data_IF_078359510936
#
_entry.id   IF_078359510936
#
_cell.length_a   1.000
_cell.length_b   1.000
_cell.length_c   1.000
_cell.angle_alpha   90.00
_cell.angle_beta   90.00
_cell.angle_gamma   90.00
#
_symmetry.space_group_name_H-M   'P 1'
#
loop_
_entity.id
_entity.type
_entity.pdbx_description
1 polymer ?
2 non-polymer ?
3 non-polymer ?
4 non-polymer ?
5 non-polymer ?
6 water ?
#
# COMPACT_ATOMS: atom_id res chain seq x y z
N UNK A 38 -17.63 -1.39 -17.05
CA UNK A 38 -17.79 0.03 -16.58
C UNK A 38 -16.64 0.36 -15.69
N UNK A 39 -15.77 1.28 -16.11
CA UNK A 39 -14.68 1.59 -15.19
C UNK A 39 -15.36 2.33 -14.02
N UNK A 40 -14.61 2.54 -12.94
CA UNK A 40 -15.12 3.23 -11.78
C UNK A 40 -14.41 4.56 -11.59
N UNK A 41 -15.19 5.59 -11.32
CA UNK A 41 -14.70 6.93 -11.07
C UNK A 41 -14.95 7.24 -9.62
N UNK A 42 -13.90 7.26 -8.81
CA UNK A 42 -14.01 7.57 -7.39
C UNK A 42 -13.86 9.08 -7.24
N UNK A 43 -14.85 9.72 -6.66
CA UNK A 43 -14.80 11.17 -6.49
C UNK A 43 -14.57 11.53 -5.04
N UNK A 44 -13.42 12.11 -4.75
CA UNK A 44 -13.13 12.54 -3.38
C UNK A 44 -13.96 13.79 -3.07
N UNK A 45 -14.36 13.96 -1.81
CA UNK A 45 -15.16 15.12 -1.44
C UNK A 45 -14.77 15.52 -0.04
N UNK A 46 -14.57 16.82 0.20
CA UNK A 46 -14.22 17.27 1.53
C UNK A 46 -13.48 18.59 1.56
N UNK A 47 -13.45 19.24 2.72
CA UNK A 47 -12.76 20.50 2.90
C UNK A 47 -11.25 20.26 2.87
N UNK A 48 -10.45 21.33 2.63
CA UNK A 48 -9.00 21.14 2.60
C UNK A 48 -8.50 20.63 3.93
N UNK A 49 -7.48 19.76 3.87
CA UNK A 49 -6.86 19.18 5.06
C UNK A 49 -7.72 18.16 5.79
N UNK A 50 -8.48 17.38 5.04
CA UNK A 50 -9.34 16.33 5.63
C UNK A 50 -8.84 14.91 5.28
N UNK A 51 -7.61 14.81 4.79
CA UNK A 51 -7.02 13.53 4.44
C UNK A 51 -7.50 12.94 3.11
N UNK A 52 -8.03 13.76 2.20
CA UNK A 52 -8.51 13.27 0.92
C UNK A 52 -7.40 12.67 0.08
N UNK A 53 -6.32 13.42 -0.10
CA UNK A 53 -5.17 12.97 -0.88
C UNK A 53 -4.56 11.71 -0.23
N UNK A 54 -4.54 11.69 1.10
CA UNK A 54 -4.02 10.56 1.83
C UNK A 54 -4.85 9.30 1.50
N UNK A 55 -6.18 9.43 1.60
CA UNK A 55 -7.08 8.34 1.31
C UNK A 55 -7.00 7.97 -0.16
N UNK A 56 -6.96 8.97 -1.02
CA UNK A 56 -6.87 8.72 -2.43
C UNK A 56 -5.66 7.81 -2.71
N UNK A 57 -4.52 8.16 -2.11
CA UNK A 57 -3.28 7.41 -2.30
C UNK A 57 -3.33 5.98 -1.80
N UNK A 58 -3.78 5.81 -0.56
CA UNK A 58 -3.90 4.48 0.03
C UNK A 58 -4.83 3.59 -0.79
N UNK A 59 -5.94 4.16 -1.25
CA UNK A 59 -6.93 3.45 -2.05
C UNK A 59 -6.33 3.03 -3.39
N UNK A 60 -5.65 3.96 -4.05
CA UNK A 60 -5.02 3.70 -5.35
C UNK A 60 -3.94 2.63 -5.25
N UNK A 61 -3.11 2.74 -4.23
CA UNK A 61 -2.05 1.76 -4.02
C UNK A 61 -2.67 0.37 -3.78
N UNK A 62 -3.63 0.30 -2.88
CA UNK A 62 -4.30 -0.95 -2.55
C UNK A 62 -4.89 -1.61 -3.80
N UNK A 63 -5.72 -0.86 -4.51
CA UNK A 63 -6.36 -1.37 -5.72
C UNK A 63 -5.32 -1.87 -6.72
N UNK A 64 -4.22 -1.14 -6.87
CA UNK A 64 -3.19 -1.59 -7.79
C UNK A 64 -2.53 -2.89 -7.26
N UNK A 65 -2.31 -2.97 -5.94
CA UNK A 65 -1.70 -4.18 -5.35
C UNK A 65 -2.54 -5.42 -5.66
N UNK A 66 -3.86 -5.30 -5.57
CA UNK A 66 -4.72 -6.44 -5.87
C UNK A 66 -4.98 -6.60 -7.37
N UNK A 67 -4.20 -5.89 -8.17
CA UNK A 67 -4.32 -6.00 -9.61
C UNK A 67 -5.45 -5.29 -10.33
N UNK A 68 -5.91 -4.16 -9.81
CA UNK A 68 -6.95 -3.42 -10.52
C UNK A 68 -6.28 -2.12 -10.96
N UNK A 69 -6.01 -1.96 -12.27
CA UNK A 69 -5.36 -0.76 -12.82
C UNK A 69 -6.08 0.50 -12.32
N UNK A 70 -5.43 1.23 -11.42
CA UNK A 70 -6.01 2.41 -10.85
C UNK A 70 -5.02 3.57 -10.85
N UNK A 71 -5.54 4.79 -10.99
CA UNK A 71 -4.70 5.98 -11.02
C UNK A 71 -5.49 7.11 -10.38
N UNK A 72 -4.79 7.93 -9.60
CA UNK A 72 -5.41 9.06 -8.94
C UNK A 72 -5.07 10.32 -9.74
N UNK A 73 -5.98 11.27 -9.75
CA UNK A 73 -5.79 12.54 -10.45
C UNK A 73 -6.05 13.65 -9.46
N UNK A 74 -4.97 14.27 -9.01
CA UNK A 74 -5.01 15.35 -8.02
C UNK A 74 -5.15 16.68 -8.70
N UNK A 75 -6.32 17.31 -8.59
CA UNK A 75 -6.55 18.60 -9.25
C UNK A 75 -5.61 19.68 -8.75
N UNK A 76 -5.16 19.56 -7.51
CA UNK A 76 -4.22 20.52 -6.94
C UNK A 76 -2.89 20.45 -7.67
N UNK A 77 -2.49 19.25 -8.07
CA UNK A 77 -1.23 19.08 -8.79
C UNK A 77 -1.38 19.64 -10.21
N UNK A 78 -2.55 19.46 -10.81
CA UNK A 78 -2.79 19.97 -12.14
C UNK A 78 -2.68 21.47 -12.03
N UNK A 79 -3.34 22.05 -11.04
CA UNK A 79 -3.30 23.49 -10.83
C UNK A 79 -1.84 23.94 -10.65
N UNK A 80 -1.10 23.26 -9.79
CA UNK A 80 0.30 23.60 -9.57
C UNK A 80 1.08 23.56 -10.88
N UNK A 81 0.87 22.53 -11.71
CA UNK A 81 1.58 22.46 -12.98
C UNK A 81 1.11 23.54 -13.95
N UNK A 82 -0.12 24.01 -13.77
CA UNK A 82 -0.69 25.01 -14.67
C UNK A 82 -0.50 26.47 -14.25
N UNK A 83 -0.68 26.73 -12.97
CA UNK A 83 -0.57 28.07 -12.42
C UNK A 83 0.88 28.47 -12.11
N UNK A 84 1.76 27.49 -12.07
CA UNK A 84 3.18 27.71 -11.80
C UNK A 84 3.54 28.05 -10.35
N UNK A 85 2.95 29.09 -9.79
CA UNK A 85 3.24 29.45 -8.41
C UNK A 85 2.00 29.91 -7.69
N UNK A 86 1.91 29.55 -6.43
CA UNK A 86 0.79 29.90 -5.60
C UNK A 86 1.08 31.17 -4.82
N UNK A 87 0.19 32.15 -4.94
CA UNK A 87 0.35 33.39 -4.22
C UNK A 87 -0.36 33.32 -2.87
N UNK A 88 -1.68 33.40 -2.89
CA UNK A 88 -2.44 33.38 -1.66
C UNK A 88 -3.89 32.93 -1.87
N UNK A 89 -4.61 32.73 -0.76
CA UNK A 89 -5.99 32.27 -0.75
C UNK A 89 -7.00 33.00 -1.64
N UNK A 90 -6.73 34.26 -1.97
CA UNK A 90 -7.66 35.03 -2.80
C UNK A 90 -8.02 34.33 -4.09
N UNK A 91 -7.14 33.45 -4.55
CA UNK A 91 -7.36 32.69 -5.77
C UNK A 91 -8.57 31.78 -5.60
N UNK A 92 -8.77 31.31 -4.38
CA UNK A 92 -9.86 30.40 -4.04
C UNK A 92 -11.14 31.07 -3.51
N UNK A 93 -11.20 32.40 -3.52
CA UNK A 93 -12.43 33.07 -3.06
C UNK A 93 -13.62 32.57 -3.90
N UNK A 94 -14.72 32.18 -3.22
CA UNK A 94 -15.90 31.67 -3.90
C UNK A 94 -16.55 32.71 -4.79
N UNK A 95 -16.22 33.97 -4.56
CA UNK A 95 -16.79 35.05 -5.36
C UNK A 95 -15.75 35.60 -6.35
N UNK A 96 -14.64 34.87 -6.47
CA UNK A 96 -13.57 35.25 -7.38
C UNK A 96 -13.90 34.55 -8.69
N UNK A 97 -14.61 35.25 -9.57
CA UNK A 97 -15.02 34.71 -10.87
C UNK A 97 -13.88 34.25 -11.76
N UNK A 98 -12.81 35.00 -11.80
CA UNK A 98 -11.69 34.60 -12.63
C UNK A 98 -11.01 33.37 -12.05
N UNK A 99 -10.87 33.38 -10.73
CA UNK A 99 -10.23 32.28 -10.04
C UNK A 99 -11.03 31.02 -10.26
N UNK A 100 -12.35 31.14 -10.10
CA UNK A 100 -13.26 30.02 -10.30
C UNK A 100 -13.06 29.45 -11.68
N UNK A 101 -12.95 30.35 -12.64
CA UNK A 101 -12.75 30.00 -14.04
C UNK A 101 -11.49 29.16 -14.26
N UNK A 102 -10.42 29.63 -13.65
CA UNK A 102 -9.15 28.95 -13.81
C UNK A 102 -9.19 27.65 -13.06
N UNK A 103 -9.89 27.66 -11.92
CA UNK A 103 -10.06 26.48 -11.10
C UNK A 103 -10.88 25.45 -11.85
N UNK A 104 -11.86 25.92 -12.63
CA UNK A 104 -12.69 25.01 -13.41
C UNK A 104 -11.84 24.38 -14.53
N UNK A 105 -10.99 25.18 -15.15
CA UNK A 105 -10.09 24.72 -16.22
C UNK A 105 -9.17 23.58 -15.76
N UNK A 106 -8.60 23.71 -14.58
CA UNK A 106 -7.72 22.68 -14.03
C UNK A 106 -8.48 21.38 -13.77
N UNK A 107 -9.71 21.49 -13.27
CA UNK A 107 -10.57 20.34 -12.99
C UNK A 107 -10.81 19.57 -14.28
N UNK A 108 -11.18 20.32 -15.32
CA UNK A 108 -11.45 19.79 -16.64
C UNK A 108 -10.22 19.12 -17.21
N UNK A 109 -9.06 19.73 -17.03
CA UNK A 109 -7.84 19.14 -17.55
C UNK A 109 -7.67 17.75 -16.89
N UNK A 110 -7.91 17.70 -15.58
CA UNK A 110 -7.80 16.48 -14.80
C UNK A 110 -8.81 15.45 -15.32
N UNK A 111 -10.06 15.87 -15.46
CA UNK A 111 -11.12 14.98 -15.96
C UNK A 111 -10.79 14.41 -17.33
N UNK A 112 -10.14 15.19 -18.18
CA UNK A 112 -9.79 14.72 -19.50
C UNK A 112 -8.77 13.58 -19.46
N UNK A 113 -7.88 13.62 -18.47
CA UNK A 113 -6.90 12.56 -18.33
C UNK A 113 -7.57 11.34 -17.73
N UNK A 114 -8.63 11.57 -16.94
CA UNK A 114 -9.37 10.46 -16.36
C UNK A 114 -9.99 9.69 -17.52
N UNK A 115 -10.61 10.43 -18.43
CA UNK A 115 -11.25 9.88 -19.63
C UNK A 115 -10.22 9.08 -20.45
N UNK A 116 -9.04 9.65 -20.65
CA UNK A 116 -8.01 8.96 -21.41
C UNK A 116 -7.60 7.65 -20.73
N UNK A 117 -7.35 7.71 -19.43
CA UNK A 117 -6.95 6.53 -18.66
C UNK A 117 -7.99 5.40 -18.70
N UNK A 118 -9.23 5.73 -18.34
CA UNK A 118 -10.30 4.74 -18.33
C UNK A 118 -10.71 4.31 -19.72
N UNK A 119 -11.07 5.29 -20.55
CA UNK A 119 -11.52 5.03 -21.90
C UNK A 119 -10.48 4.67 -22.95
N UNK A 120 -9.25 5.15 -22.80
CA UNK A 120 -8.23 4.88 -23.81
C UNK A 120 -7.03 4.06 -23.37
N UNK A 121 -6.70 4.08 -22.09
CA UNK A 121 -5.53 3.32 -21.67
C UNK A 121 -5.82 2.03 -20.93
N UNK A 122 -7.10 1.69 -20.77
CA UNK A 122 -7.47 0.45 -20.10
C UNK A 122 -7.47 0.49 -18.59
N UNK A 123 -7.59 1.69 -18.03
CA UNK A 123 -7.62 1.79 -16.59
C UNK A 123 -8.94 1.26 -16.09
N UNK A 124 -8.94 0.75 -14.88
CA UNK A 124 -10.18 0.22 -14.33
C UNK A 124 -10.89 1.19 -13.38
N UNK A 125 -10.11 1.85 -12.52
CA UNK A 125 -10.66 2.79 -11.56
C UNK A 125 -9.84 4.08 -11.62
N UNK A 126 -10.51 5.22 -11.47
CA UNK A 126 -9.83 6.49 -11.47
C UNK A 126 -10.31 7.23 -10.23
N UNK A 127 -9.37 7.79 -9.47
CA UNK A 127 -9.74 8.52 -8.28
C UNK A 127 -9.53 9.99 -8.60
N UNK A 128 -10.62 10.76 -8.58
CA UNK A 128 -10.58 12.18 -8.88
C UNK A 128 -10.51 12.89 -7.54
N UNK A 129 -9.33 13.41 -7.24
CA UNK A 129 -9.06 14.06 -5.97
C UNK A 129 -9.11 15.58 -6.02
N UNK A 130 -10.20 16.12 -5.47
CA UNK A 130 -10.47 17.55 -5.39
C UNK A 130 -11.46 17.74 -4.24
N UNK A 131 -11.74 18.99 -3.86
CA UNK A 131 -12.67 19.25 -2.75
C UNK A 131 -14.08 18.79 -3.11
N UNK A 132 -14.53 19.17 -4.30
CA UNK A 132 -15.86 18.77 -4.80
C UNK A 132 -16.93 18.93 -3.74
N UNK A 133 -16.84 20.05 -3.02
CA UNK A 133 -17.73 20.37 -1.91
C UNK A 133 -19.14 20.86 -2.18
N UNK A 134 -19.48 21.20 -3.42
CA UNK A 134 -20.83 21.67 -3.71
C UNK A 134 -21.59 20.64 -4.56
N UNK A 135 -22.92 20.70 -4.48
CA UNK A 135 -23.81 19.81 -5.24
C UNK A 135 -23.54 20.01 -6.72
N UNK A 136 -23.36 21.28 -7.06
CA UNK A 136 -23.08 21.72 -8.43
C UNK A 136 -21.90 21.00 -9.06
N UNK A 137 -20.74 21.07 -8.44
CA UNK A 137 -19.56 20.42 -9.00
C UNK A 137 -19.78 18.95 -9.05
N UNK A 138 -20.26 18.38 -7.96
CA UNK A 138 -20.51 16.95 -7.91
C UNK A 138 -21.45 16.43 -8.99
N UNK A 139 -22.48 17.20 -9.29
CA UNK A 139 -23.44 16.83 -10.34
C UNK A 139 -22.71 16.90 -11.69
N UNK A 140 -21.86 17.90 -11.84
CA UNK A 140 -21.10 18.08 -13.06
C UNK A 140 -20.24 16.83 -13.30
N UNK A 141 -19.54 16.40 -12.25
CA UNK A 141 -18.66 15.23 -12.34
C UNK A 141 -19.51 13.99 -12.58
N UNK A 142 -20.65 13.93 -11.91
CA UNK A 142 -21.53 12.80 -12.09
C UNK A 142 -21.88 12.70 -13.56
N UNK A 143 -22.27 13.83 -14.15
CA UNK A 143 -22.65 13.86 -15.57
C UNK A 143 -21.49 13.37 -16.45
N UNK A 144 -20.28 13.79 -16.13
CA UNK A 144 -19.08 13.38 -16.85
C UNK A 144 -18.99 11.85 -16.85
N UNK A 145 -19.09 11.26 -15.66
CA UNK A 145 -19.04 9.81 -15.53
C UNK A 145 -20.08 9.14 -16.40
N UNK A 146 -21.30 9.67 -16.34
CA UNK A 146 -22.44 9.15 -17.10
C UNK A 146 -22.22 9.18 -18.61
N UNK A 147 -21.83 10.33 -19.12
CA UNK A 147 -21.62 10.45 -20.56
C UNK A 147 -20.47 9.55 -21.02
N UNK A 148 -19.54 9.23 -20.12
CA UNK A 148 -18.40 8.39 -20.47
C UNK A 148 -18.58 6.92 -20.20
N UNK A 149 -19.68 6.53 -19.58
CA UNK A 149 -19.92 5.12 -19.28
C UNK A 149 -19.23 4.56 -18.04
N UNK A 150 -19.05 5.38 -17.02
CA UNK A 150 -18.41 4.92 -15.79
C UNK A 150 -19.43 4.91 -14.68
N UNK A 151 -19.10 4.22 -13.59
CA UNK A 151 -19.96 4.19 -12.43
C UNK A 151 -19.29 5.18 -11.49
N UNK A 152 -20.05 6.05 -10.88
CA UNK A 152 -19.49 7.05 -9.98
C UNK A 152 -19.74 6.67 -8.53
N UNK A 153 -18.70 6.84 -7.71
CA UNK A 153 -18.76 6.54 -6.29
C UNK A 153 -18.06 7.65 -5.56
N UNK A 154 -18.73 8.25 -4.57
CA UNK A 154 -18.16 9.35 -3.81
C UNK A 154 -17.58 8.94 -2.46
N UNK A 155 -16.42 9.50 -2.13
CA UNK A 155 -15.79 9.26 -0.84
C UNK A 155 -15.59 10.64 -0.17
N UNK A 156 -16.46 10.95 0.81
CA UNK A 156 -16.36 12.21 1.52
C UNK A 156 -15.69 12.04 2.85
N UNK A 157 -14.69 12.87 3.11
CA UNK A 157 -13.96 12.84 4.37
C UNK A 157 -14.32 14.07 5.18
N UNK A 158 -14.86 13.86 6.37
CA UNK A 158 -15.32 14.91 7.25
C UNK A 158 -14.53 15.00 8.57
N UNK A 159 -14.08 16.21 8.90
CA UNK A 159 -13.35 16.45 10.16
C UNK A 159 -13.74 17.83 10.73
N UNK A 160 -14.27 17.82 11.94
CA UNK A 160 -14.68 19.03 12.63
C UNK A 160 -13.73 19.27 13.81
N UNK A 161 -12.67 18.47 13.89
CA UNK A 161 -11.70 18.57 14.97
C UNK A 161 -10.51 19.49 14.62
N UNK A 162 -10.40 20.64 15.29
CA UNK A 162 -9.36 21.67 15.14
C UNK A 162 -7.94 21.21 15.40
N UNK A 163 -7.74 20.41 16.44
CA UNK A 163 -6.39 19.94 16.72
C UNK A 163 -5.88 19.03 15.61
N UNK A 164 -6.79 18.25 15.03
CA UNK A 164 -6.47 17.35 13.92
C UNK A 164 -6.18 18.18 12.66
N UNK A 165 -7.06 19.12 12.37
CA UNK A 165 -6.89 19.98 11.21
C UNK A 165 -5.54 20.69 11.37
N UNK A 166 -5.33 21.27 12.56
CA UNK A 166 -4.09 21.97 12.88
C UNK A 166 -2.88 21.04 12.71
N UNK A 167 -3.05 19.80 13.13
CA UNK A 167 -2.00 18.79 13.02
C UNK A 167 -1.72 18.51 11.56
N UNK A 168 -2.79 18.40 10.77
CA UNK A 168 -2.66 18.11 9.34
C UNK A 168 -1.90 19.22 8.61
N UNK A 169 -2.23 20.48 8.90
CA UNK A 169 -1.56 21.63 8.29
C UNK A 169 -0.05 21.49 8.49
N UNK A 170 0.38 21.50 9.75
CA UNK A 170 1.80 21.39 10.06
C UNK A 170 2.39 20.16 9.36
N UNK A 171 1.82 19.01 9.68
CA UNK A 171 2.25 17.72 9.16
C UNK A 171 2.38 17.54 7.65
N UNK A 172 1.46 18.12 6.89
CA UNK A 172 1.52 17.96 5.45
C UNK A 172 1.46 19.22 4.62
N UNK A 173 0.75 20.23 5.11
CA UNK A 173 0.57 21.49 4.37
C UNK A 173 1.76 22.45 4.32
N UNK A 174 2.38 22.73 5.47
CA UNK A 174 3.50 23.66 5.52
C UNK A 174 4.68 23.21 4.68
N UNK A 175 4.81 21.90 4.52
CA UNK A 175 5.89 21.33 3.73
C UNK A 175 5.55 21.20 2.25
N UNK A 176 4.25 21.20 1.93
CA UNK A 176 3.79 21.08 0.55
C UNK A 176 4.36 22.19 -0.32
N UNK A 177 4.32 22.01 -1.66
CA UNK A 177 4.84 22.98 -2.62
C UNK A 177 4.26 24.38 -2.45
N UNK A 178 2.96 24.47 -2.18
CA UNK A 178 2.30 25.76 -2.02
C UNK A 178 2.92 26.58 -0.93
N UNK A 179 3.45 25.90 0.08
CA UNK A 179 3.98 26.62 1.22
C UNK A 179 5.42 26.45 1.58
N UNK A 180 6.13 25.58 0.89
CA UNK A 180 7.53 25.39 1.17
C UNK A 180 8.23 26.74 0.85
N UNK A 181 9.25 27.08 1.64
CA UNK A 181 9.99 28.35 1.44
C UNK A 181 9.18 29.60 1.78
N UNK A 182 8.15 29.44 2.59
CA UNK A 182 7.33 30.54 3.05
C UNK A 182 7.35 30.41 4.57
N UNK A 183 7.12 31.52 5.27
CA UNK A 183 7.13 31.54 6.74
C UNK A 183 5.95 30.73 7.27
N UNK A 184 6.22 29.88 8.25
CA UNK A 184 5.18 29.01 8.83
C UNK A 184 3.91 29.73 9.24
N UNK A 185 4.06 30.89 9.86
CA UNK A 185 2.91 31.63 10.32
C UNK A 185 2.10 32.29 9.23
N UNK A 186 2.75 32.84 8.22
CA UNK A 186 1.95 33.42 7.18
C UNK A 186 1.34 32.26 6.38
N UNK A 187 2.13 31.20 6.17
CA UNK A 187 1.66 30.01 5.44
C UNK A 187 0.39 29.45 6.12
N UNK A 188 0.47 29.28 7.45
CA UNK A 188 -0.64 28.78 8.23
C UNK A 188 -1.91 29.61 8.16
N UNK A 189 -1.76 30.93 8.25
CA UNK A 189 -2.89 31.89 8.19
C UNK A 189 -3.53 31.82 6.81
N UNK A 190 -2.69 31.80 5.79
CA UNK A 190 -3.16 31.72 4.43
C UNK A 190 -4.00 30.46 4.25
N UNK A 191 -3.50 29.34 4.74
CA UNK A 191 -4.25 28.09 4.59
C UNK A 191 -5.60 28.11 5.33
N UNK A 192 -5.66 28.65 6.54
CA UNK A 192 -6.91 28.70 7.29
C UNK A 192 -7.93 29.52 6.55
N UNK A 193 -7.46 30.64 6.01
CA UNK A 193 -8.31 31.53 5.24
C UNK A 193 -8.72 30.81 3.97
N UNK A 194 -7.85 29.89 3.53
CA UNK A 194 -8.09 29.08 2.34
C UNK A 194 -9.23 28.08 2.61
N UNK A 195 -9.21 27.44 3.78
CA UNK A 195 -10.27 26.51 4.18
C UNK A 195 -11.59 27.31 4.24
N UNK A 196 -11.51 28.51 4.80
CA UNK A 196 -12.67 29.39 4.93
C UNK A 196 -13.38 29.61 3.61
N UNK A 197 -12.61 29.75 2.52
CA UNK A 197 -13.20 29.96 1.20
C UNK A 197 -14.25 28.90 0.87
N UNK A 198 -14.07 27.70 1.41
CA UNK A 198 -14.98 26.60 1.13
C UNK A 198 -16.16 26.39 2.06
N UNK A 199 -16.08 26.93 3.27
CA UNK A 199 -17.14 26.70 4.23
C UNK A 199 -18.55 27.17 3.93
N UNK A 200 -18.72 28.39 3.45
CA UNK A 200 -20.07 28.88 3.17
C UNK A 200 -20.80 28.11 2.06
N UNK A 201 -20.07 27.52 1.12
CA UNK A 201 -20.68 26.78 0.03
C UNK A 201 -20.62 25.27 0.17
N UNK A 202 -20.05 24.80 1.25
CA UNK A 202 -19.90 23.38 1.48
C UNK A 202 -21.20 22.66 1.75
N UNK A 203 -21.60 21.78 0.81
CA UNK A 203 -22.81 20.96 0.89
C UNK A 203 -22.45 19.49 0.97
N UNK A 204 -22.50 18.94 2.17
CA UNK A 204 -22.17 17.55 2.42
C UNK A 204 -23.20 16.58 1.85
N UNK A 205 -22.77 15.36 1.56
CA UNK A 205 -23.67 14.34 1.01
C UNK A 205 -24.84 14.16 1.97
N UNK A 206 -26.04 14.27 1.42
CA UNK A 206 -27.30 14.19 2.18
C UNK A 206 -28.04 12.86 2.01
N UNK A 207 -28.60 12.34 3.10
CA UNK A 207 -29.34 11.07 3.04
C UNK A 207 -30.53 11.11 2.08
N UNK A 208 -31.22 12.24 2.05
CA UNK A 208 -32.37 12.40 1.17
C UNK A 208 -32.03 13.10 -0.14
N UNK A 209 -31.39 14.26 -0.08
CA UNK A 209 -31.02 14.99 -1.28
C UNK A 209 -30.13 14.18 -2.23
N UNK A 210 -29.24 13.35 -1.68
CA UNK A 210 -28.33 12.54 -2.49
C UNK A 210 -28.54 11.05 -2.40
N UNK A 211 -29.77 10.63 -2.07
CA UNK A 211 -30.06 9.22 -1.90
C UNK A 211 -29.86 8.27 -3.06
N UNK A 212 -29.76 8.80 -4.26
CA UNK A 212 -29.53 7.95 -5.43
C UNK A 212 -28.06 7.75 -5.79
N UNK A 213 -27.19 8.50 -5.12
CA UNK A 213 -25.74 8.40 -5.33
C UNK A 213 -25.11 7.28 -4.50
N UNK A 214 -24.02 6.71 -5.02
CA UNK A 214 -23.28 5.67 -4.32
C UNK A 214 -22.21 6.44 -3.58
N UNK A 215 -22.09 6.22 -2.26
CA UNK A 215 -21.08 6.95 -1.53
C UNK A 215 -20.77 6.46 -0.14
N UNK A 216 -19.70 7.00 0.41
CA UNK A 216 -19.29 6.68 1.75
C UNK A 216 -18.82 7.99 2.35
N UNK A 217 -19.19 8.22 3.61
CA UNK A 217 -18.79 9.42 4.34
C UNK A 217 -18.01 8.89 5.51
N UNK A 218 -16.77 9.37 5.63
CA UNK A 218 -15.89 8.95 6.71
C UNK A 218 -15.83 10.09 7.70
N UNK A 219 -16.08 9.79 8.97
CA UNK A 219 -16.08 10.79 10.02
C UNK A 219 -15.08 10.39 11.11
N UNK A 220 -14.79 11.33 12.01
CA UNK A 220 -13.89 11.11 13.14
C UNK A 220 -12.60 10.35 12.85
N UNK A 221 -12.09 10.60 11.65
CA UNK A 221 -10.87 9.96 11.18
C UNK A 221 -11.06 8.48 11.03
N UNK A 222 -12.25 8.11 10.60
CA UNK A 222 -12.55 6.71 10.43
C UNK A 222 -13.19 6.04 11.64
N UNK A 223 -13.82 6.82 12.50
CA UNK A 223 -14.49 6.26 13.66
C UNK A 223 -15.84 5.72 13.21
N UNK A 224 -16.56 6.57 12.50
CA UNK A 224 -17.87 6.20 12.01
C UNK A 224 -17.93 6.42 10.51
N UNK A 225 -18.87 5.73 9.86
CA UNK A 225 -19.06 5.80 8.43
C UNK A 225 -20.54 5.83 8.07
N UNK A 226 -20.84 6.43 6.94
CA UNK A 226 -22.20 6.44 6.42
C UNK A 226 -22.01 5.93 5.00
N UNK A 227 -22.74 4.89 4.62
CA UNK A 227 -22.60 4.29 3.31
C UNK A 227 -23.95 4.17 2.64
N UNK A 228 -24.00 4.54 1.37
CA UNK A 228 -25.25 4.49 0.64
C UNK A 228 -25.09 3.95 -0.77
N UNK A 229 -25.95 3.00 -1.11
CA UNK A 229 -26.00 2.37 -2.41
C UNK A 229 -24.73 1.86 -3.06
N UNK A 230 -24.03 0.93 -2.42
CA UNK A 230 -22.83 0.34 -3.01
C UNK A 230 -23.40 -0.39 -4.22
N UNK A 231 -23.04 0.04 -5.41
CA UNK A 231 -23.59 -0.53 -6.63
C UNK A 231 -23.05 -1.85 -7.14
N UNK A 232 -21.87 -2.24 -6.71
CA UNK A 232 -21.33 -3.48 -7.24
C UNK A 232 -20.24 -4.10 -6.39
N UNK A 233 -19.55 -5.08 -6.96
CA UNK A 233 -18.49 -5.78 -6.29
C UNK A 233 -17.26 -4.90 -5.96
N UNK A 234 -16.75 -4.16 -6.94
CA UNK A 234 -15.59 -3.32 -6.67
C UNK A 234 -15.89 -2.23 -5.64
N UNK A 235 -17.11 -1.70 -5.66
CA UNK A 235 -17.47 -0.67 -4.70
C UNK A 235 -17.58 -1.30 -3.31
N UNK A 236 -18.03 -2.55 -3.25
CA UNK A 236 -18.16 -3.25 -1.98
C UNK A 236 -16.76 -3.46 -1.37
N UNK A 237 -15.78 -3.81 -2.20
CA UNK A 237 -14.40 -4.01 -1.75
C UNK A 237 -13.74 -2.68 -1.36
N UNK A 238 -14.05 -1.60 -2.10
CA UNK A 238 -13.53 -0.26 -1.82
C UNK A 238 -14.00 0.17 -0.42
N UNK A 239 -15.30 -0.02 -0.16
CA UNK A 239 -15.90 0.33 1.12
C UNK A 239 -15.26 -0.53 2.19
N UNK A 240 -15.14 -1.83 1.93
CA UNK A 240 -14.54 -2.73 2.91
C UNK A 240 -13.11 -2.25 3.25
N UNK A 241 -12.34 -1.88 2.22
CA UNK A 241 -10.98 -1.37 2.40
C UNK A 241 -10.95 -0.08 3.24
N UNK A 242 -11.70 0.93 2.79
CA UNK A 242 -11.77 2.23 3.47
C UNK A 242 -12.19 2.18 4.93
N UNK A 243 -13.13 1.29 5.24
CA UNK A 243 -13.60 1.16 6.62
C UNK A 243 -12.59 0.49 7.51
N UNK A 244 -11.53 -0.09 6.95
CA UNK A 244 -10.56 -0.75 7.79
C UNK A 244 -9.17 -0.08 7.93
N UNK A 245 -8.98 1.03 7.25
CA UNK A 245 -7.74 1.80 7.32
C UNK A 245 -7.88 2.83 8.43
N UNK A 246 -6.75 3.24 9.03
CA UNK A 246 -6.76 4.24 10.12
C UNK A 246 -5.47 5.03 10.13
N UNK A 247 -5.39 6.04 11.00
CA UNK A 247 -4.18 6.85 11.14
C UNK A 247 -3.63 6.82 12.56
N UNK A 248 -3.98 5.78 13.30
CA UNK A 248 -3.47 5.60 14.65
C UNK A 248 -1.98 5.30 14.49
N UNK A 249 -1.11 6.09 15.14
CA UNK A 249 0.35 5.89 15.07
C UNK A 249 0.68 4.47 15.50
N UNK A 250 1.63 3.86 14.81
CA UNK A 250 2.05 2.49 15.11
C UNK A 250 3.13 2.04 14.15
N UNK A 251 3.74 0.90 14.46
CA UNK A 251 4.78 0.33 13.63
C UNK A 251 4.44 -1.12 13.27
N UNK A 252 4.84 -1.50 12.06
CA UNK A 252 4.66 -2.85 11.56
C UNK A 252 6.08 -3.44 11.52
N UNK A 253 6.29 -4.54 12.23
CA UNK A 253 7.61 -5.19 12.25
C UNK A 253 7.53 -6.46 11.45
N UNK A 254 8.44 -6.62 10.50
CA UNK A 254 8.47 -7.82 9.67
C UNK A 254 9.83 -8.46 9.78
N UNK A 255 9.85 -9.76 9.97
CA UNK A 255 11.11 -10.47 10.01
C UNK A 255 10.79 -11.88 9.63
N UNK A 256 11.80 -12.57 9.13
CA UNK A 256 11.66 -13.97 8.75
C UNK A 256 11.91 -14.78 10.01
N UNK A 257 11.49 -16.03 9.93
CA UNK A 257 11.74 -17.04 10.96
C UNK A 257 13.29 -17.06 11.09
N UNK A 258 13.82 -17.52 12.21
CA UNK A 258 15.28 -17.59 12.31
C UNK A 258 15.76 -18.58 11.27
N UNK A 259 17.01 -18.46 10.82
CA UNK A 259 17.58 -19.39 9.84
C UNK A 259 17.12 -20.84 10.10
N UNK A 260 16.75 -21.56 9.05
CA UNK A 260 16.28 -22.95 9.20
C UNK A 260 17.31 -23.98 8.68
N UNK A 261 17.08 -25.25 8.99
CA UNK A 261 17.96 -26.33 8.54
C UNK A 261 18.14 -26.35 7.02
N UNK A 262 17.05 -26.17 6.28
CA UNK A 262 17.11 -26.15 4.82
C UNK A 262 17.71 -24.85 4.28
N UNK A 263 17.69 -23.79 5.08
CA UNK A 263 18.29 -22.52 4.64
C UNK A 263 19.80 -22.80 4.53
N UNK A 264 20.32 -23.51 5.52
CA UNK A 264 21.75 -23.88 5.54
C UNK A 264 22.16 -24.64 4.29
N UNK A 265 21.30 -25.56 3.85
CA UNK A 265 21.54 -26.40 2.68
C UNK A 265 21.23 -25.70 1.34
N UNK A 266 20.68 -24.50 1.41
CA UNK A 266 20.33 -23.81 0.18
C UNK A 266 19.13 -24.47 -0.47
N UNK A 267 18.26 -25.06 0.36
CA UNK A 267 17.03 -25.73 -0.09
C UNK A 267 15.81 -24.87 0.17
N UNK A 268 14.97 -24.73 -0.85
CA UNK A 268 13.78 -23.92 -0.77
C UNK A 268 12.53 -24.66 -0.26
N UNK A 269 11.61 -23.90 0.34
CA UNK A 269 10.37 -24.45 0.84
C UNK A 269 10.48 -25.49 1.93
N UNK A 270 9.55 -26.46 1.88
CA UNK A 270 9.49 -27.54 2.86
C UNK A 270 8.99 -27.06 4.19
N UNK A 271 9.22 -27.81 5.27
CA UNK A 271 8.81 -27.38 6.60
C UNK A 271 9.90 -27.63 7.64
N UNK A 272 11.12 -27.17 7.37
CA UNK A 272 12.25 -27.36 8.29
C UNK A 272 12.08 -26.67 9.65
N UNK A 273 12.84 -27.14 10.63
CA UNK A 273 12.82 -26.54 11.95
C UNK A 273 13.99 -25.57 11.96
N UNK A 274 14.13 -24.81 13.04
CA UNK A 274 15.22 -23.85 13.15
C UNK A 274 16.62 -24.49 13.23
N UNK A 275 17.60 -23.78 12.70
CA UNK A 275 18.98 -24.23 12.75
C UNK A 275 19.49 -23.69 14.07
N UNK A 276 20.72 -24.04 14.47
CA UNK A 276 21.23 -23.51 15.73
C UNK A 276 21.19 -21.97 15.75
N UNK A 277 21.61 -21.33 14.65
CA UNK A 277 21.60 -19.86 14.55
C UNK A 277 20.16 -19.34 14.59
N UNK A 278 19.23 -20.08 13.99
CA UNK A 278 17.82 -19.70 13.97
C UNK A 278 17.34 -19.54 15.39
N UNK A 279 17.73 -20.48 16.24
CA UNK A 279 17.40 -20.46 17.67
C UNK A 279 18.04 -19.25 18.38
N UNK A 280 19.30 -18.98 18.05
CA UNK A 280 20.01 -17.83 18.61
C UNK A 280 19.23 -16.57 18.28
N UNK A 281 18.87 -16.42 17.00
CA UNK A 281 18.10 -15.27 16.54
C UNK A 281 16.83 -15.11 17.36
N UNK A 282 16.13 -16.23 17.56
CA UNK A 282 14.88 -16.20 18.30
C UNK A 282 15.04 -15.49 19.63
N UNK A 283 16.14 -15.80 20.33
CA UNK A 283 16.41 -15.18 21.61
C UNK A 283 16.76 -13.71 21.46
N UNK A 284 17.43 -13.35 20.36
CA UNK A 284 17.77 -11.93 20.11
C UNK A 284 16.50 -11.13 19.77
N UNK A 285 15.56 -11.78 19.07
CA UNK A 285 14.30 -11.15 18.71
C UNK A 285 13.49 -10.85 19.98
N UNK A 286 13.36 -11.84 20.86
CA UNK A 286 12.62 -11.67 22.11
C UNK A 286 13.17 -10.46 22.89
N UNK A 287 14.49 -10.37 23.01
CA UNK A 287 15.09 -9.26 23.72
C UNK A 287 14.77 -7.96 23.01
N UNK A 288 14.85 -7.98 21.69
CA UNK A 288 14.54 -6.77 20.90
C UNK A 288 13.09 -6.33 21.18
N UNK A 289 12.17 -7.27 21.09
CA UNK A 289 10.77 -6.98 21.31
C UNK A 289 10.55 -6.42 22.71
N UNK A 290 11.21 -7.00 23.70
CA UNK A 290 11.09 -6.50 25.07
C UNK A 290 11.64 -5.08 25.13
N UNK A 291 12.88 -4.91 24.69
CA UNK A 291 13.50 -3.60 24.70
C UNK A 291 12.65 -2.56 24.00
N UNK A 292 11.92 -2.99 22.98
CA UNK A 292 11.07 -2.07 22.24
C UNK A 292 9.95 -1.48 23.10
N UNK A 293 9.48 -2.21 24.11
CA UNK A 293 8.44 -1.71 24.99
C UNK A 293 7.22 -1.22 24.15
N UNK A 294 6.79 -2.09 23.25
CA UNK A 294 5.68 -1.82 22.34
C UNK A 294 4.33 -1.95 23.04
N UNK A 295 3.46 -0.97 22.85
CA UNK A 295 2.13 -1.01 23.46
C UNK A 295 1.26 -2.03 22.74
N UNK A 296 0.69 -2.97 23.50
CA UNK A 296 -0.19 -3.99 22.95
C UNK A 296 0.28 -4.53 21.61
N UNK A 297 1.43 -5.19 21.56
CA UNK A 297 1.90 -5.72 20.29
C UNK A 297 1.15 -7.01 19.96
N UNK A 298 0.77 -7.18 18.69
CA UNK A 298 0.13 -8.41 18.21
C UNK A 298 1.20 -9.12 17.41
N UNK A 299 1.34 -10.42 17.63
CA UNK A 299 2.33 -11.23 16.93
C UNK A 299 1.68 -12.31 16.08
N UNK A 300 2.07 -12.35 14.80
CA UNK A 300 1.55 -13.34 13.87
C UNK A 300 2.69 -14.16 13.27
N UNK A 301 2.39 -15.43 12.99
CA UNK A 301 3.36 -16.34 12.37
C UNK A 301 2.56 -17.18 11.38
N UNK A 302 3.26 -17.97 10.59
CA UNK A 302 2.60 -18.84 9.66
C UNK A 302 2.32 -20.13 10.44
N UNK A 303 1.91 -21.19 9.74
CA UNK A 303 1.70 -22.49 10.38
C UNK A 303 2.91 -23.38 10.15
N UNK A 304 3.99 -22.78 9.68
CA UNK A 304 5.22 -23.50 9.44
C UNK A 304 6.11 -23.44 10.67
N UNK A 305 6.65 -24.59 11.05
CA UNK A 305 7.44 -24.69 12.26
C UNK A 305 8.55 -23.68 12.45
N UNK A 306 9.23 -23.31 11.37
CA UNK A 306 10.31 -22.34 11.51
C UNK A 306 9.85 -21.00 12.06
N UNK A 307 8.66 -20.55 11.68
CA UNK A 307 8.17 -19.28 12.21
C UNK A 307 7.64 -19.46 13.64
N UNK A 308 6.91 -20.57 13.87
CA UNK A 308 6.34 -20.87 15.19
C UNK A 308 7.46 -21.02 16.21
N UNK A 309 8.46 -21.82 15.86
CA UNK A 309 9.62 -22.06 16.71
C UNK A 309 10.31 -20.76 17.00
N UNK A 310 10.23 -19.81 16.07
CA UNK A 310 10.84 -18.51 16.29
C UNK A 310 9.96 -17.77 17.28
N UNK A 311 8.65 -17.93 17.11
CA UNK A 311 7.70 -17.25 17.99
C UNK A 311 7.71 -17.79 19.41
N UNK A 312 7.99 -19.09 19.55
CA UNK A 312 8.01 -19.71 20.87
C UNK A 312 9.00 -19.01 21.80
N UNK A 313 10.03 -18.41 21.22
CA UNK A 313 11.05 -17.71 22.01
C UNK A 313 10.62 -16.43 22.72
N UNK A 314 9.46 -15.89 22.35
CA UNK A 314 9.03 -14.64 22.96
C UNK A 314 8.20 -14.81 24.23
N UNK A 315 7.98 -13.69 24.92
CA UNK A 315 7.19 -13.70 26.16
C UNK A 315 5.72 -13.68 25.73
N UNK A 316 5.45 -12.79 24.78
CA UNK A 316 4.12 -12.58 24.22
C UNK A 316 3.53 -13.74 23.41
N UNK A 317 2.20 -13.93 23.49
CA UNK A 317 1.48 -14.98 22.77
C UNK A 317 1.35 -14.56 21.32
N UNK A 318 1.05 -15.53 20.46
CA UNK A 318 0.92 -15.25 19.03
C UNK A 318 -0.15 -16.12 18.39
N UNK A 319 -0.56 -15.73 17.18
CA UNK A 319 -1.56 -16.47 16.43
C UNK A 319 -0.94 -16.97 15.16
N UNK A 320 -1.14 -18.24 14.85
CA UNK A 320 -0.61 -18.84 13.63
C UNK A 320 -1.70 -18.87 12.55
N UNK A 321 -1.35 -18.52 11.31
CA UNK A 321 -2.29 -18.53 10.20
C UNK A 321 -1.63 -19.16 8.98
N UNK A 322 -2.26 -20.16 8.40
CA UNK A 322 -1.66 -20.80 7.24
C UNK A 322 -1.62 -19.87 6.03
N UNK A 323 -2.37 -18.78 6.10
CA UNK A 323 -2.38 -17.84 4.99
C UNK A 323 -0.98 -17.16 4.89
N UNK A 324 -0.21 -17.23 5.97
CA UNK A 324 1.15 -16.68 6.03
C UNK A 324 2.25 -17.70 5.65
N UNK A 325 1.85 -18.92 5.24
CA UNK A 325 2.83 -19.95 4.86
C UNK A 325 3.65 -19.47 3.68
N UNK A 326 4.88 -19.97 3.56
CA UNK A 326 5.77 -19.56 2.46
C UNK A 326 5.19 -19.92 1.10
N UNK A 327 5.59 -19.17 0.09
CA UNK A 327 5.16 -19.43 -1.27
C UNK A 327 5.43 -20.90 -1.59
N UNK A 328 4.51 -21.52 -2.31
CA UNK A 328 4.58 -22.92 -2.67
C UNK A 328 5.47 -23.10 -3.90
N UNK A 329 6.46 -23.97 -3.81
CA UNK A 329 7.36 -24.23 -4.91
C UNK A 329 6.96 -25.46 -5.74
N UNK A 330 5.83 -26.06 -5.39
CA UNK A 330 5.32 -27.22 -6.10
C UNK A 330 6.27 -28.41 -6.22
N UNK A 331 6.65 -28.75 -7.45
CA UNK A 331 7.54 -29.88 -7.74
C UNK A 331 9.00 -29.63 -7.38
N UNK A 332 9.35 -28.37 -7.19
CA UNK A 332 10.70 -28.02 -6.82
C UNK A 332 10.79 -27.80 -5.31
N UNK A 333 9.80 -28.25 -4.57
CA UNK A 333 9.83 -28.06 -3.14
C UNK A 333 11.03 -28.78 -2.59
N UNK A 334 11.71 -28.15 -1.63
CA UNK A 334 12.91 -28.69 -0.97
C UNK A 334 14.17 -28.90 -1.83
N UNK A 335 14.05 -28.64 -3.14
CA UNK A 335 15.16 -28.77 -4.05
C UNK A 335 16.11 -27.59 -3.90
N UNK A 336 17.30 -27.72 -4.50
CA UNK A 336 18.29 -26.64 -4.50
C UNK A 336 18.17 -26.09 -5.93
N UNK A 337 18.65 -24.86 -6.14
CA UNK A 337 18.59 -24.25 -7.47
C UNK A 337 19.33 -25.10 -8.49
N UNK A 338 20.40 -25.75 -8.04
CA UNK A 338 21.16 -26.60 -8.94
C UNK A 338 20.21 -27.71 -9.41
N UNK A 339 19.51 -28.31 -8.46
CA UNK A 339 18.57 -29.38 -8.77
C UNK A 339 17.45 -28.89 -9.66
N UNK A 340 16.97 -27.68 -9.39
CA UNK A 340 15.89 -27.08 -10.16
C UNK A 340 16.36 -26.89 -11.59
N UNK A 341 17.54 -26.30 -11.77
CA UNK A 341 18.08 -26.09 -13.11
C UNK A 341 18.26 -27.46 -13.82
N UNK A 342 18.65 -28.48 -13.07
CA UNK A 342 18.83 -29.83 -13.60
C UNK A 342 17.51 -30.46 -14.04
N UNK A 343 16.48 -30.36 -13.22
CA UNK A 343 15.19 -30.96 -13.58
C UNK A 343 14.17 -30.09 -14.28
N UNK A 344 14.24 -28.78 -14.09
CA UNK A 344 13.28 -27.86 -14.69
C UNK A 344 13.93 -26.64 -15.35
N UNK A 345 14.86 -26.89 -16.28
CA UNK A 345 15.55 -25.79 -16.97
C UNK A 345 14.61 -24.84 -17.67
N UNK A 346 13.50 -25.36 -18.19
CA UNK A 346 12.50 -24.53 -18.88
C UNK A 346 11.75 -23.63 -17.91
N UNK A 347 11.12 -24.23 -16.91
CA UNK A 347 10.35 -23.47 -15.93
C UNK A 347 11.19 -22.48 -15.13
N UNK A 348 12.44 -22.84 -14.87
CA UNK A 348 13.39 -22.03 -14.10
C UNK A 348 13.76 -20.75 -14.88
N UNK A 349 13.94 -20.88 -16.21
CA UNK A 349 14.28 -19.76 -17.10
C UNK A 349 13.11 -18.79 -17.22
N UNK A 350 11.91 -19.33 -17.46
CA UNK A 350 10.71 -18.51 -17.55
C UNK A 350 10.52 -17.75 -16.23
N UNK A 351 10.63 -18.45 -15.11
CA UNK A 351 10.46 -17.83 -13.81
C UNK A 351 11.46 -16.67 -13.65
N UNK A 352 12.68 -16.84 -14.14
CA UNK A 352 13.65 -15.77 -14.05
C UNK A 352 13.26 -14.63 -14.99
N UNK A 353 12.63 -14.96 -16.12
CA UNK A 353 12.23 -13.93 -17.07
C UNK A 353 11.15 -13.05 -16.47
N UNK A 354 10.22 -13.66 -15.76
CA UNK A 354 9.16 -12.93 -15.11
C UNK A 354 8.88 -13.70 -13.85
N UNK A 355 9.58 -13.30 -12.79
CA UNK A 355 9.45 -13.94 -11.49
C UNK A 355 8.15 -13.57 -10.74
N UNK A 356 7.41 -12.60 -11.26
CA UNK A 356 6.13 -12.25 -10.65
C UNK A 356 5.04 -13.16 -11.19
N UNK A 357 5.08 -13.40 -12.50
CA UNK A 357 4.05 -14.20 -13.12
C UNK A 357 4.28 -15.69 -13.33
N UNK A 358 5.51 -16.11 -13.62
CA UNK A 358 5.76 -17.52 -13.85
C UNK A 358 6.01 -18.33 -12.60
N UNK A 359 5.57 -19.59 -12.62
CA UNK A 359 5.72 -20.48 -11.47
C UNK A 359 6.36 -21.81 -11.85
N UNK A 360 6.75 -22.58 -10.83
CA UNK A 360 7.30 -23.91 -11.06
C UNK A 360 6.02 -24.77 -11.21
N UNK A 361 6.13 -25.96 -11.84
CA UNK A 361 4.94 -26.81 -12.00
C UNK A 361 4.32 -27.14 -10.64
N UNK A 362 3.02 -26.89 -10.51
CA UNK A 362 2.29 -27.14 -9.27
C UNK A 362 2.60 -26.17 -8.12
N UNK A 363 3.24 -25.06 -8.44
CA UNK A 363 3.58 -24.06 -7.44
C UNK A 363 2.86 -22.74 -7.64
N UNK A 364 3.11 -21.79 -6.74
CA UNK A 364 2.48 -20.47 -6.81
C UNK A 364 3.44 -19.47 -7.43
N UNK A 365 2.89 -18.44 -8.06
CA UNK A 365 3.71 -17.37 -8.61
C UNK A 365 3.68 -16.33 -7.48
N UNK A 366 4.48 -15.26 -7.57
CA UNK A 366 4.43 -14.23 -6.52
C UNK A 366 3.08 -13.51 -6.68
N UNK A 367 2.52 -13.59 -7.87
CA UNK A 367 1.22 -13.00 -8.16
C UNK A 367 0.13 -13.76 -7.40
N UNK A 368 0.20 -15.10 -7.42
CA UNK A 368 -0.76 -15.92 -6.69
C UNK A 368 -0.60 -15.61 -5.22
N UNK A 369 0.65 -15.43 -4.78
CA UNK A 369 0.93 -15.13 -3.37
C UNK A 369 0.36 -13.76 -2.97
N UNK A 370 0.46 -12.79 -3.85
CA UNK A 370 -0.10 -11.48 -3.57
C UNK A 370 -1.61 -11.65 -3.31
N UNK A 371 -2.29 -12.35 -4.22
CA UNK A 371 -3.72 -12.60 -4.10
C UNK A 371 -4.00 -13.29 -2.78
N UNK A 372 -3.19 -14.29 -2.48
CA UNK A 372 -3.32 -15.05 -1.24
C UNK A 372 -3.19 -14.15 0.00
N UNK A 373 -2.30 -13.17 -0.08
CA UNK A 373 -2.05 -12.26 1.03
C UNK A 373 -3.00 -11.10 1.19
N UNK A 374 -3.98 -10.97 0.30
CA UNK A 374 -4.91 -9.86 0.42
C UNK A 374 -5.55 -9.77 1.81
N UNK A 375 -5.96 -10.91 2.39
CA UNK A 375 -6.56 -10.84 3.73
C UNK A 375 -5.55 -10.36 4.78
N UNK A 376 -4.28 -10.71 4.57
CA UNK A 376 -3.20 -10.32 5.48
C UNK A 376 -3.00 -8.79 5.42
N UNK A 377 -2.99 -8.24 4.19
CA UNK A 377 -2.84 -6.80 3.94
C UNK A 377 -3.95 -6.05 4.66
N UNK A 378 -5.18 -6.55 4.51
CA UNK A 378 -6.35 -5.95 5.12
C UNK A 378 -6.27 -5.93 6.66
N UNK A 379 -5.94 -7.06 7.25
CA UNK A 379 -5.80 -7.14 8.70
C UNK A 379 -4.61 -6.31 9.22
N UNK A 380 -3.56 -6.17 8.40
CA UNK A 380 -2.39 -5.37 8.78
C UNK A 380 -2.77 -3.89 8.83
N UNK A 381 -3.64 -3.48 7.90
CA UNK A 381 -4.13 -2.11 7.86
C UNK A 381 -4.98 -1.84 9.09
N UNK A 382 -5.81 -2.81 9.43
CA UNK A 382 -6.69 -2.72 10.58
C UNK A 382 -5.92 -2.75 11.90
N UNK A 383 -4.79 -3.46 11.91
CA UNK A 383 -3.97 -3.59 13.10
C UNK A 383 -3.27 -2.30 13.52
N UNK A 384 -2.71 -2.30 14.72
CA UNK A 384 -1.93 -1.18 15.21
C UNK A 384 -0.48 -1.68 15.30
N UNK A 385 0.05 -1.86 16.50
CA UNK A 385 1.42 -2.37 16.59
C UNK A 385 1.32 -3.85 16.29
N UNK A 386 2.09 -4.30 15.31
CA UNK A 386 2.04 -5.70 14.92
C UNK A 386 3.42 -6.22 14.49
N UNK A 387 3.70 -7.47 14.85
CA UNK A 387 4.94 -8.14 14.46
C UNK A 387 4.51 -9.36 13.68
N UNK A 388 5.06 -9.52 12.48
CA UNK A 388 4.74 -10.66 11.65
C UNK A 388 6.05 -11.41 11.41
N UNK A 389 6.12 -12.65 11.89
CA UNK A 389 7.29 -13.51 11.71
C UNK A 389 6.91 -14.40 10.53
N UNK A 390 7.57 -14.19 9.39
CA UNK A 390 7.22 -14.94 8.21
C UNK A 390 8.36 -15.58 7.40
N UNK A 391 8.32 -15.42 6.07
CA UNK A 391 9.28 -16.04 5.18
C UNK A 391 9.70 -15.05 4.12
N UNK A 392 10.73 -15.41 3.36
CA UNK A 392 11.25 -14.53 2.32
C UNK A 392 10.24 -14.00 1.31
N UNK A 393 9.59 -14.89 0.57
CA UNK A 393 8.62 -14.46 -0.45
C UNK A 393 7.47 -13.69 0.14
N UNK A 394 6.93 -14.17 1.25
CA UNK A 394 5.80 -13.51 1.91
C UNK A 394 6.19 -12.09 2.34
N UNK A 395 7.36 -11.95 2.97
CA UNK A 395 7.86 -10.65 3.45
C UNK A 395 8.07 -9.66 2.30
N UNK A 396 8.56 -10.16 1.15
CA UNK A 396 8.75 -9.33 -0.04
C UNK A 396 7.38 -8.76 -0.47
N UNK A 397 6.34 -9.59 -0.42
CA UNK A 397 5.01 -9.15 -0.79
C UNK A 397 4.51 -8.05 0.16
N UNK A 398 4.71 -8.24 1.46
CA UNK A 398 4.27 -7.27 2.45
C UNK A 398 5.06 -5.96 2.38
N UNK A 399 6.37 -6.07 2.10
CA UNK A 399 7.24 -4.90 1.98
C UNK A 399 6.82 -4.10 0.76
N UNK A 400 6.56 -4.81 -0.33
CA UNK A 400 6.17 -4.17 -1.58
C UNK A 400 4.88 -3.37 -1.39
N UNK A 401 3.98 -3.91 -0.57
CA UNK A 401 2.72 -3.22 -0.30
C UNK A 401 2.95 -1.91 0.49
N UNK A 402 3.55 -1.99 1.66
CA UNK A 402 3.75 -0.79 2.46
C UNK A 402 4.79 0.17 1.89
N UNK A 403 5.69 -0.32 1.05
CA UNK A 403 6.72 0.54 0.46
C UNK A 403 6.38 0.91 -0.97
N UNK A 404 5.21 0.51 -1.42
CA UNK A 404 4.72 0.81 -2.76
C UNK A 404 5.76 0.47 -3.84
N UNK A 405 6.20 -0.78 -3.82
CA UNK A 405 7.16 -1.26 -4.81
C UNK A 405 6.38 -1.95 -5.95
N UNK A 406 6.81 -1.73 -7.18
CA UNK A 406 6.17 -2.31 -8.34
C UNK A 406 6.21 -3.83 -8.28
N UNK A 407 5.27 -4.44 -8.99
CA UNK A 407 5.15 -5.89 -9.05
C UNK A 407 6.43 -6.54 -9.57
N UNK A 408 7.03 -5.90 -10.55
CA UNK A 408 8.26 -6.38 -11.19
C UNK A 408 9.44 -6.36 -10.24
N UNK A 409 9.40 -5.43 -9.29
CA UNK A 409 10.45 -5.28 -8.29
C UNK A 409 10.24 -6.13 -7.04
N UNK A 410 8.98 -6.41 -6.73
CA UNK A 410 8.60 -7.19 -5.55
C UNK A 410 9.27 -8.56 -5.32
N UNK A 411 9.43 -9.40 -6.37
CA UNK A 411 10.06 -10.71 -6.22
C UNK A 411 11.54 -10.62 -5.86
N UNK A 412 12.10 -9.43 -5.97
CA UNK A 412 13.51 -9.28 -5.72
C UNK A 412 13.89 -8.46 -4.50
N UNK A 413 12.91 -8.01 -3.72
CA UNK A 413 13.21 -7.21 -2.54
C UNK A 413 14.08 -8.03 -1.59
N UNK A 414 15.06 -7.38 -0.96
CA UNK A 414 15.96 -8.05 -0.04
C UNK A 414 15.42 -8.17 1.39
N UNK A 415 15.18 -9.41 1.81
CA UNK A 415 14.68 -9.70 3.16
C UNK A 415 15.70 -10.64 3.79
N UNK A 416 16.78 -10.08 4.34
CA UNK A 416 17.83 -10.86 4.98
C UNK A 416 17.35 -11.55 6.22
N UNK A 417 17.96 -12.68 6.52
CA UNK A 417 17.62 -13.41 7.72
C UNK A 417 18.17 -12.63 8.90
N UNK A 418 17.57 -12.85 10.07
CA UNK A 418 17.96 -12.26 11.35
C UNK A 418 17.96 -10.76 11.39
N UNK A 419 17.07 -10.16 10.61
CA UNK A 419 16.97 -8.71 10.53
C UNK A 419 15.48 -8.37 10.63
N UNK A 420 15.17 -7.34 11.40
CA UNK A 420 13.78 -6.90 11.56
C UNK A 420 13.58 -5.63 10.76
N UNK A 421 12.55 -5.59 9.93
CA UNK A 421 12.25 -4.39 9.18
C UNK A 421 11.10 -3.70 9.89
N UNK A 422 11.37 -2.51 10.41
CA UNK A 422 10.39 -1.73 11.13
C UNK A 422 9.79 -0.68 10.20
N UNK A 423 8.48 -0.75 10.03
CA UNK A 423 7.75 0.16 9.17
C UNK A 423 6.89 1.11 9.99
N UNK A 424 7.00 2.40 9.69
CA UNK A 424 6.21 3.40 10.38
C UNK A 424 5.44 4.20 9.34
N UNK A 425 4.19 3.81 9.11
CA UNK A 425 3.33 4.47 8.14
C UNK A 425 3.20 5.94 8.50
N UNK A 426 3.33 6.80 7.50
CA UNK A 426 3.21 8.24 7.69
C UNK A 426 2.32 8.80 6.58
N UNK A 427 2.26 10.12 6.46
CA UNK A 427 1.44 10.71 5.42
C UNK A 427 2.03 10.43 4.04
N UNK A 428 1.21 9.80 3.19
CA UNK A 428 1.57 9.44 1.81
C UNK A 428 2.65 8.37 1.66
N UNK A 429 3.43 8.12 2.71
CA UNK A 429 4.49 7.12 2.61
C UNK A 429 4.57 6.22 3.83
N UNK A 430 5.71 5.56 3.97
CA UNK A 430 5.97 4.64 5.06
C UNK A 430 7.48 4.61 5.30
N UNK A 431 7.94 5.01 6.48
CA UNK A 431 9.37 4.98 6.75
C UNK A 431 9.75 3.54 7.09
N UNK A 432 10.96 3.15 6.73
CA UNK A 432 11.42 1.79 7.01
C UNK A 432 12.80 1.81 7.63
N UNK A 433 13.02 0.98 8.65
CA UNK A 433 14.33 0.87 9.27
C UNK A 433 14.77 -0.58 9.35
N UNK A 434 15.96 -0.87 8.86
CA UNK A 434 16.47 -2.23 8.88
C UNK A 434 17.29 -2.47 10.16
N UNK A 435 16.82 -3.37 11.01
CA UNK A 435 17.48 -3.66 12.27
C UNK A 435 18.02 -5.07 12.41
N UNK A 436 19.33 -5.22 12.23
CA UNK A 436 20.01 -6.52 12.32
C UNK A 436 20.03 -7.01 13.77
N UNK A 437 19.64 -8.25 14.02
CA UNK A 437 19.63 -8.74 15.40
C UNK A 437 20.88 -9.46 15.85
N UNK A 438 21.97 -9.13 15.18
CA UNK A 438 23.29 -9.64 15.51
C UNK A 438 23.47 -11.15 15.55
N UNK A 439 23.01 -11.84 14.51
CA UNK A 439 23.23 -13.27 14.44
C UNK A 439 23.53 -13.61 13.00
N UNK A 440 24.66 -14.28 12.79
CA UNK A 440 25.11 -14.71 11.47
C UNK A 440 24.01 -15.52 10.79
N UNK A 441 24.05 -15.56 9.47
CA UNK A 441 23.04 -16.29 8.71
C UNK A 441 23.44 -16.43 7.26
N UNK A 442 23.00 -17.53 6.64
CA UNK A 442 23.25 -17.82 5.24
C UNK A 442 22.46 -16.80 4.43
N UNK A 443 22.91 -16.57 3.20
CA UNK A 443 22.26 -15.64 2.30
C UNK A 443 21.34 -16.46 1.40
N UNK A 444 20.04 -16.15 1.41
CA UNK A 444 19.09 -16.88 0.57
C UNK A 444 18.61 -16.05 -0.62
N UNK A 445 19.20 -14.88 -0.78
CA UNK A 445 18.84 -13.97 -1.85
C UNK A 445 19.53 -14.29 -3.17
N UNK A 446 18.74 -14.65 -4.19
CA UNK A 446 19.27 -14.94 -5.51
C UNK A 446 18.97 -13.80 -6.47
N UNK A 447 19.99 -13.16 -7.01
CA UNK A 447 19.78 -12.07 -7.97
C UNK A 447 19.31 -12.65 -9.29
N UNK A 448 18.60 -11.87 -10.09
CA UNK A 448 18.15 -12.33 -11.40
C UNK A 448 19.42 -12.39 -12.25
N UNK A 449 19.76 -13.58 -12.80
CA UNK A 449 20.97 -13.67 -13.61
C UNK A 449 20.81 -12.89 -14.91
N UNK A 450 21.94 -12.49 -15.48
CA UNK A 450 21.93 -11.72 -16.70
C UNK A 450 21.34 -12.54 -17.83
N UNK A 451 21.60 -13.85 -17.79
CA UNK A 451 21.07 -14.73 -18.83
C UNK A 451 19.84 -15.45 -18.34
N UNK A 452 18.72 -15.14 -18.96
CA UNK A 452 17.44 -15.73 -18.62
C UNK A 452 16.83 -16.39 -19.86
N UNK A 453 17.63 -16.53 -20.91
CA UNK A 453 17.18 -17.14 -22.16
C UNK A 453 16.84 -18.61 -21.97
N UNK A 454 15.75 -19.05 -22.57
CA UNK A 454 15.32 -20.47 -22.53
C UNK A 454 16.45 -21.17 -23.31
N UNK A 455 17.03 -22.24 -22.76
CA UNK A 455 18.14 -23.00 -23.37
C UNK A 455 19.52 -22.39 -23.03
N UNK A 456 19.54 -21.56 -22.00
CA UNK A 456 20.75 -20.92 -21.48
C UNK A 456 21.61 -22.01 -20.81
N UNK A 457 22.94 -21.89 -20.88
CA UNK A 457 23.80 -22.88 -20.24
C UNK A 457 23.52 -22.89 -18.75
N UNK A 458 23.64 -24.06 -18.13
CA UNK A 458 23.39 -24.18 -16.71
C UNK A 458 24.32 -23.33 -15.84
N UNK A 459 25.54 -23.12 -16.28
CA UNK A 459 26.48 -22.32 -15.49
C UNK A 459 26.01 -20.87 -15.35
N UNK A 460 25.42 -20.33 -16.41
CA UNK A 460 24.95 -18.96 -16.41
C UNK A 460 23.65 -18.81 -15.63
N UNK A 461 22.86 -19.88 -15.60
CA UNK A 461 21.59 -19.90 -14.88
C UNK A 461 21.83 -19.87 -13.38
N UNK A 462 22.88 -20.57 -12.96
CA UNK A 462 23.17 -20.68 -11.54
C UNK A 462 24.27 -19.76 -11.05
N UNK A 463 24.70 -18.85 -11.92
CA UNK A 463 25.78 -17.92 -11.58
C UNK A 463 25.49 -17.01 -10.40
N UNK A 464 24.22 -16.69 -10.17
CA UNK A 464 23.86 -15.82 -9.06
C UNK A 464 23.40 -16.56 -7.79
N UNK A 465 23.51 -17.90 -7.80
CA UNK A 465 23.11 -18.70 -6.64
C UNK A 465 24.07 -18.44 -5.49
N UNK A 466 23.54 -18.13 -4.28
CA UNK A 466 24.35 -17.87 -3.09
C UNK A 466 25.02 -19.14 -2.57
N UNK A 467 26.06 -18.96 -1.77
CA UNK A 467 26.80 -20.07 -1.17
C UNK A 467 25.95 -20.75 -0.09
N UNK A 468 26.14 -22.06 0.07
CA UNK A 468 25.38 -22.83 1.05
C UNK A 468 26.05 -24.17 1.34
N UNK A 469 25.35 -24.96 2.16
CA UNK A 469 25.71 -26.30 2.62
C UNK A 469 26.43 -26.32 3.97
#
# INVERSE_FOLDING_TARGET
MASPRELTQNPLKKIFMPYSNGRPALHASQRGVCMTNCPTLIVMVGLPARGKTYISKKLTRYLNFIGVPTREFNVGQYRRDMVKTYKSFEFFLPDNEEGLKIRKQCALAALNDVRKFLSEEGGHVAVFDATNTTRERRAMIFNFGEQNGYKTFFVESICVDPEVIAANIVQVKLGSPDYVNRDSDEATEDFMRRIECYENSYESLDEEQDRDLSYIKIMDVGQSYVVNRVADHIQSRIVYYLMNIHVTPRSIYLCRHGESELNLKGRIGGDPGLSPRGREFSKHLAQFISDQNIKDLKVFTSQMKRTIQTAEALSVPYEQFKVLNEIDAGVCEEMTYEEIQDHYPLEFALRDQDKYRYRYPKGESYEDLVQRLEPVIMELERQENVLVICHQAVMRCLLAYFLDKAAEELPYLKCPLHTVLKLTPVAYGCKVESIFLNVAAVNTHRDRPQNVDISRPSEEALVTVPAHQ
#
